data_IF_502694054072
#
_entry.id   IF_502694054072
#
_cell.length_a   1.000
_cell.length_b   1.000
_cell.length_c   1.000
_cell.angle_alpha   90.00
_cell.angle_beta   90.00
_cell.angle_gamma   90.00
#
_symmetry.space_group_name_H-M   'P 1'
#
loop_
_entity.id
_entity.type
_entity.pdbx_description
1 polymer ?
#
# COMPACT_ATOMS: atom_id res chain seq x y z
N UNK A 1 5.69 -45.79 -49.34
CA UNK A 1 4.77 -44.81 -49.32
C UNK A 1 4.90 -43.71 -48.59
N UNK A 2 5.84 -43.52 -48.26
CA UNK A 2 6.28 -42.55 -46.87
C UNK A 2 6.39 -41.09 -47.00
N UNK A 3 6.18 -40.41 -47.82
CA UNK A 3 6.39 -39.03 -47.91
C UNK A 3 5.30 -38.00 -47.88
N UNK A 4 3.83 -38.77 -47.93
CA UNK A 4 2.86 -38.10 -47.47
C UNK A 4 2.33 -38.19 -45.71
N UNK A 5 2.90 -39.22 -44.79
CA UNK A 5 2.79 -38.96 -43.55
C UNK A 5 3.32 -37.69 -43.26
N UNK A 6 4.60 -37.35 -43.49
CA UNK A 6 5.70 -36.11 -43.09
C UNK A 6 4.85 -34.72 -43.72
N UNK A 7 3.93 -34.69 -44.85
CA UNK A 7 3.00 -33.70 -45.06
C UNK A 7 1.72 -33.65 -44.20
N UNK A 8 1.25 -34.87 -43.61
CA UNK A 8 -0.23 -34.54 -42.49
C UNK A 8 0.52 -34.42 -41.58
N UNK A 9 1.39 -34.27 -40.80
CA UNK A 9 1.51 -33.85 -39.77
C UNK A 9 2.55 -32.49 -39.64
N UNK A 10 2.83 -31.86 -40.38
CA UNK A 10 3.33 -30.58 -40.84
C UNK A 10 1.37 -29.54 -40.52
N UNK A 11 0.99 -30.55 -41.30
CA UNK A 11 -0.40 -29.92 -41.74
C UNK A 11 -1.45 -30.07 -40.31
N UNK A 12 -1.16 -30.80 -39.52
CA UNK A 12 -2.09 -31.04 -38.29
C UNK A 12 -0.82 -30.00 -37.47
N UNK A 13 -0.17 -30.40 -37.09
CA UNK A 13 0.74 -29.18 -36.07
C UNK A 13 0.46 -28.00 -36.50
N UNK A 14 0.16 -27.43 -37.95
CA UNK A 14 0.19 -25.82 -38.16
C UNK A 14 -1.33 -25.64 -37.43
N UNK A 15 -1.73 -26.68 -37.81
CA UNK A 15 -3.91 -25.85 -37.18
C UNK A 15 -3.46 -25.99 -35.94
N UNK A 16 -3.30 -27.03 -34.96
CA UNK A 16 -2.90 -26.99 -33.17
C UNK A 16 -2.37 -25.60 -32.92
N UNK A 17 -1.20 -25.28 -33.43
CA UNK A 17 -0.57 -23.62 -33.51
C UNK A 17 -1.94 -23.18 -33.78
N UNK A 18 -2.04 -22.44 -34.48
CA UNK A 18 -3.20 -21.81 -34.87
C UNK A 18 -4.48 -22.01 -34.15
N UNK A 19 -5.25 -22.81 -33.38
CA UNK A 19 -5.68 -22.88 -32.33
C UNK A 19 -5.44 -22.57 -31.18
N UNK A 20 -4.61 -22.94 -30.88
CA UNK A 20 -3.37 -22.05 -29.51
C UNK A 20 -3.40 -20.73 -29.05
N UNK A 21 -2.76 -20.26 -30.85
CA UNK A 21 -2.57 -18.45 -31.25
C UNK A 21 -3.70 -18.27 -30.53
N UNK A 22 -4.93 -18.95 -31.36
CA UNK A 22 -6.44 -18.03 -31.23
C UNK A 22 -6.75 -18.10 -29.77
N UNK A 23 -6.44 -19.16 -28.78
CA UNK A 23 -7.16 -18.94 -27.55
C UNK A 23 -6.27 -18.21 -26.38
N UNK A 24 -5.29 -17.92 -27.06
CA UNK A 24 -3.95 -17.46 -26.31
C UNK A 24 -4.49 -15.69 -26.58
N UNK A 25 -4.71 -15.50 -27.31
CA UNK A 25 -4.95 -13.98 -27.86
C UNK A 25 -6.21 -13.66 -27.28
N UNK A 26 -7.41 -14.77 -27.04
CA UNK A 26 -8.65 -14.69 -26.29
C UNK A 26 -8.51 -14.27 -24.95
N UNK A 27 -7.63 -14.89 -24.25
CA UNK A 27 -7.51 -15.74 -22.62
C UNK A 27 -6.85 -14.18 -22.41
N UNK A 28 -6.05 -13.46 -23.33
CA UNK A 28 -5.54 -11.85 -23.04
C UNK A 28 -6.02 -11.37 -22.85
N UNK A 29 -7.12 -10.79 -23.49
CA UNK A 29 -7.97 -9.98 -23.31
C UNK A 29 -8.46 -9.71 -21.94
N UNK A 30 -9.03 -10.90 -21.13
CA UNK A 30 -9.83 -11.14 -20.01
C UNK A 30 -8.91 -10.73 -18.68
N UNK A 31 -7.51 -11.75 -19.06
CA UNK A 31 -6.46 -11.40 -17.88
C UNK A 31 -6.04 -10.06 -17.45
N UNK A 32 -6.20 -9.29 -19.06
CA UNK A 32 -5.35 -7.69 -19.48
C UNK A 32 -6.39 -7.05 -18.54
N UNK A 33 -7.38 -7.60 -18.71
CA UNK A 33 -8.74 -6.95 -17.50
C UNK A 33 -8.46 -6.64 -15.91
N UNK A 34 -8.26 -7.95 -15.64
CA UNK A 34 -8.15 -8.47 -14.23
C UNK A 34 -7.24 -7.78 -13.61
N UNK A 35 -5.75 -7.83 -14.39
CA UNK A 35 -4.63 -7.35 -13.82
C UNK A 35 -4.75 -5.52 -13.86
N UNK A 36 -5.51 -4.87 -14.54
CA UNK A 36 -6.08 -3.41 -14.49
C UNK A 36 -6.66 -3.38 -13.40
N UNK A 37 -7.45 -3.92 -13.23
CA UNK A 37 -8.80 -3.73 -11.96
C UNK A 37 -7.87 -3.39 -10.23
N UNK A 38 -6.94 -4.81 -10.50
CA UNK A 38 -5.76 -5.33 -9.35
C UNK A 38 -4.83 -4.11 -9.57
N UNK A 39 -4.34 -2.93 -10.34
CA UNK A 39 -3.34 -2.13 -10.29
C UNK A 39 -4.26 -0.99 -9.69
N UNK A 40 -4.98 -0.85 -9.69
CA UNK A 40 -5.97 0.60 -9.18
C UNK A 40 -5.90 -0.27 -7.53
N UNK A 41 -6.41 -0.96 -7.01
CA UNK A 41 -6.54 -1.35 -5.80
C UNK A 41 -4.88 -1.15 -5.01
N UNK A 42 -3.90 -1.63 -5.84
CA UNK A 42 -2.48 -1.39 -5.55
C UNK A 42 -2.35 -0.52 -4.95
N UNK A 43 -2.45 0.41 -6.18
CA UNK A 43 -2.18 2.00 -6.10
C UNK A 43 -2.68 2.54 -4.82
N UNK A 44 -3.89 2.56 -4.43
CA UNK A 44 -4.54 3.13 -3.38
C UNK A 44 -4.45 2.28 -2.09
N UNK A 45 -3.96 1.30 -2.13
CA UNK A 45 -2.98 0.53 -0.98
C UNK A 45 -1.16 1.49 -0.49
N UNK A 46 -0.89 1.35 -1.62
CA UNK A 46 0.44 1.96 -1.65
C UNK A 46 0.19 3.15 -1.09
N UNK A 47 -0.86 4.32 -1.54
CA UNK A 47 -0.90 5.77 -1.09
C UNK A 47 -1.69 5.05 0.33
N UNK A 48 -1.99 4.27 1.11
CA UNK A 48 -2.47 4.39 2.40
C UNK A 48 -1.08 3.41 2.84
N UNK A 49 -0.13 3.03 2.55
CA UNK A 49 1.06 2.13 3.63
C UNK A 49 1.77 3.60 3.62
N UNK A 50 1.77 4.58 2.68
CA UNK A 50 2.41 5.84 2.47
C UNK A 50 2.36 6.75 4.02
N UNK A 51 1.13 7.05 4.06
CA UNK A 51 0.05 7.66 4.97
C UNK A 51 0.75 6.90 6.41
N UNK A 52 0.64 5.65 6.70
CA UNK A 52 0.44 5.08 7.80
C UNK A 52 1.75 5.03 8.00
N UNK A 53 2.78 4.83 6.85
CA UNK A 53 4.37 4.69 7.34
C UNK A 53 4.92 6.23 7.82
N UNK A 54 4.31 7.68 7.54
CA UNK A 54 4.87 8.62 7.91
C UNK A 54 4.46 8.44 9.70
N UNK A 55 2.59 7.97 9.88
CA UNK A 55 2.02 7.67 11.03
C UNK A 55 3.14 7.19 11.92
N UNK A 56 3.44 6.14 11.72
CA UNK A 56 4.53 5.44 12.27
C UNK A 56 5.82 5.97 12.59
N UNK A 57 6.37 6.38 11.49
CA UNK A 57 7.32 7.72 11.71
C UNK A 57 7.31 8.59 13.12
N UNK A 58 6.43 9.43 12.60
CA UNK A 58 5.77 10.40 13.59
C UNK A 58 5.58 9.48 14.83
N UNK A 59 5.04 8.63 15.65
CA UNK A 59 5.43 7.86 16.59
C UNK A 59 6.54 7.56 17.24
N UNK A 60 7.09 7.23 16.19
CA UNK A 60 8.97 6.67 16.57
C UNK A 60 9.74 7.95 17.08
N UNK A 61 9.27 9.20 16.50
CA UNK A 61 10.15 10.20 16.48
C UNK A 61 9.56 10.89 18.31
N UNK A 62 8.38 10.63 18.59
CA UNK A 62 7.61 11.33 19.73
C UNK A 62 8.25 10.39 20.83
N UNK A 63 8.48 9.00 20.68
CA UNK A 63 9.03 8.34 21.62
C UNK A 63 10.36 8.51 21.85
N UNK A 64 10.77 8.95 20.96
CA UNK A 64 12.81 9.39 21.15
C UNK A 64 13.04 10.89 21.42
N UNK A 65 11.96 12.08 21.16
CA UNK A 65 12.06 12.92 21.63
C UNK A 65 10.97 13.58 23.04
N UNK A 66 10.22 12.66 22.99
CA UNK A 66 9.30 12.68 24.66
C UNK A 66 8.99 14.26 25.03
N UNK A 67 8.55 14.47 23.58
CA UNK A 67 8.10 15.91 23.58
C UNK A 67 7.32 16.24 21.90
N UNK A 68 6.08 16.88 21.70
CA UNK A 68 5.77 17.10 20.42
C UNK A 68 6.47 17.67 19.31
N UNK A 69 7.43 17.26 18.71
CA UNK A 69 7.99 17.33 17.59
C UNK A 69 7.47 18.40 16.78
N UNK A 70 7.97 19.96 16.67
CA UNK A 70 7.37 20.59 15.15
C UNK A 70 9.03 21.15 14.63
N UNK A 71 9.24 21.00 13.31
CA UNK A 71 8.62 20.46 12.63
C UNK A 71 9.13 18.44 12.47
N UNK A 72 7.74 17.70 12.04
CA UNK A 72 7.62 16.30 11.33
C UNK A 72 8.97 15.95 10.54
N UNK A 73 9.91 16.96 10.38
CA UNK A 73 10.81 16.71 9.26
C UNK A 73 12.12 15.57 8.98
N UNK A 74 11.67 14.80 10.34
CA UNK A 74 13.17 13.93 10.43
C UNK A 74 12.61 12.18 9.51
N UNK A 75 11.47 12.24 9.27
CA UNK A 75 11.16 11.03 8.48
C UNK A 75 11.83 10.88 7.07
N UNK A 76 11.89 11.63 5.94
CA UNK A 76 12.55 11.86 5.18
C UNK A 76 10.99 11.54 3.92
N UNK A 77 9.84 11.93 4.79
CA UNK A 77 8.57 12.04 3.94
C UNK A 77 8.34 11.93 2.49
N UNK A 78 7.79 11.50 1.98
CA UNK A 78 7.45 11.51 0.29
C UNK A 78 7.21 13.14 0.11
N UNK A 79 6.87 13.61 -0.90
CA UNK A 79 6.57 15.25 -1.21
C UNK A 79 4.87 14.97 -1.32
N UNK A 80 4.20 15.66 -0.72
CA UNK A 80 2.66 15.66 -0.65
C UNK A 80 2.31 14.71 0.34
N UNK A 81 2.68 14.27 1.68
CA UNK A 81 2.17 13.59 2.63
C UNK A 81 2.62 14.62 3.78
N UNK A 82 1.53 14.86 3.91
CA UNK A 82 1.08 15.79 5.19
C UNK A 82 0.80 15.56 6.70
N UNK A 83 1.29 15.53 7.28
CA UNK A 83 0.96 14.97 9.05
C UNK A 83 0.89 16.27 10.01
N UNK A 84 -0.29 16.11 10.26
CA UNK A 84 -1.17 17.10 11.41
C UNK A 84 -1.20 16.09 13.04
N UNK A 85 -0.83 17.49 14.01
CA UNK A 85 -0.90 16.87 15.16
C UNK A 85 -1.74 17.67 15.63
N UNK A 86 -3.38 17.21 16.39
CA UNK A 86 -4.34 18.66 16.54
C UNK A 86 -4.62 17.79 18.31
N UNK A 87 -4.87 18.55 19.19
CA UNK A 87 -4.86 18.18 20.71
C UNK A 87 -6.91 17.59 20.64
N UNK A 88 -6.74 17.26 21.35
CA UNK A 88 -8.03 16.22 21.26
C UNK A 88 -8.87 16.38 22.81
N UNK A 89 -8.18 16.50 23.74
CA UNK A 89 -8.32 16.48 25.35
C UNK A 89 -7.10 16.28 25.93
N UNK A 90 -7.56 16.33 27.55
CA UNK A 90 -6.03 16.45 28.57
C UNK A 90 -5.64 15.14 28.36
N UNK A 91 -3.99 15.41 27.98
CA UNK A 91 -2.89 14.28 27.51
C UNK A 91 -3.40 13.46 26.18
N UNK A 92 -4.36 13.92 25.28
CA UNK A 92 -4.62 12.95 24.18
C UNK A 92 -4.71 14.15 22.68
N UNK A 93 -3.87 13.24 21.39
CA UNK A 93 -4.03 14.25 20.31
C UNK A 93 -3.83 13.45 19.22
N UNK A 94 -4.68 14.09 18.35
CA UNK A 94 -4.94 13.22 17.32
C UNK A 94 -4.07 13.23 16.47
N UNK A 95 -3.26 12.49 15.87
CA UNK A 95 -2.46 12.17 14.79
C UNK A 95 -3.09 12.29 13.35
N UNK A 96 -2.53 12.73 12.40
CA UNK A 96 -3.27 12.31 11.10
C UNK A 96 -2.39 12.79 9.73
N UNK A 97 -2.55 11.51 9.28
CA UNK A 97 -1.90 11.77 8.07
C UNK A 97 -2.48 11.51 6.96
N UNK A 98 -2.20 12.16 6.07
CA UNK A 98 -2.67 12.99 4.52
C UNK A 98 -1.55 12.84 3.44
N UNK A 99 -2.39 11.57 2.75
CA UNK A 99 -1.33 11.48 1.21
C UNK A 99 -2.38 11.27 -0.02
N UNK A 100 -2.86 12.14 -1.11
CA UNK A 100 -3.03 11.29 -2.39
C UNK A 100 -4.48 11.93 -1.84
N UNK A 101 -5.49 10.77 -1.94
CA UNK A 101 -7.14 10.62 -1.47
C UNK A 101 -6.74 9.83 -0.15
N UNK A 102 -5.77 9.62 0.37
CA UNK A 102 -6.60 8.35 1.72
C UNK A 102 -5.88 9.68 2.73
N UNK A 103 -6.83 9.48 3.72
CA UNK A 103 -6.55 9.99 4.80
C UNK A 103 -6.37 9.00 6.03
N UNK A 104 -5.35 8.97 7.47
CA UNK A 104 -5.56 8.05 8.07
C UNK A 104 -5.48 9.08 9.61
N UNK A 105 -6.16 9.11 10.21
CA UNK A 105 -6.15 9.57 11.46
C UNK A 105 -5.85 8.43 12.56
N UNK A 106 -5.04 8.58 13.76
CA UNK A 106 -5.16 7.75 14.89
C UNK A 106 -4.84 8.72 16.46
N UNK A 107 -5.44 8.63 17.20
CA UNK A 107 -5.70 8.83 18.27
C UNK A 107 -4.04 8.30 19.47
N UNK A 108 -3.19 9.57 19.74
CA UNK A 108 -2.22 8.96 20.72
C UNK A 108 -2.60 9.80 22.02
N UNK A 109 -2.40 8.93 23.03
CA UNK A 109 -2.15 9.07 24.41
C UNK A 109 -0.72 9.66 24.48
N UNK A 110 -0.73 10.60 25.54
CA UNK A 110 0.57 10.94 25.98
C UNK A 110 0.66 11.56 27.68
N UNK A 111 0.87 9.98 28.48
CA UNK A 111 0.87 9.98 29.59
C UNK A 111 2.09 10.45 29.74
N UNK A 112 2.41 11.16 31.21
CA UNK A 112 3.34 11.50 31.97
C UNK A 112 3.84 10.95 33.25
N UNK A 113 4.53 9.69 33.12
CA UNK A 113 5.24 8.88 33.96
C UNK A 113 6.27 9.31 34.13
N UNK A 114 6.72 9.30 35.29
CA UNK A 114 8.10 9.06 36.06
C UNK A 114 9.14 10.29 35.03
N UNK A 115 8.48 11.07 34.62
CA UNK A 115 9.52 12.11 33.73
C UNK A 115 9.64 11.44 32.46
N UNK A 116 8.88 10.59 32.00
CA UNK A 116 8.96 10.19 30.78
C UNK A 116 7.51 10.09 30.22
N UNK A 117 7.45 10.75 29.05
CA UNK A 117 6.15 10.28 28.19
C UNK A 117 6.05 9.33 27.41
N UNK A 118 4.65 8.50 28.10
CA UNK A 118 4.42 7.54 27.39
C UNK A 118 3.29 7.33 26.13
N UNK A 119 3.54 7.06 25.45
CA UNK A 119 2.50 7.40 23.64
C UNK A 119 1.65 6.11 23.44
N UNK A 120 0.93 6.08 24.33
CA UNK A 120 0.10 4.71 23.95
C UNK A 120 -1.33 5.10 22.44
N UNK A 121 -0.77 4.48 21.70
CA UNK A 121 -1.52 4.26 20.17
C UNK A 121 -2.99 3.62 20.33
N UNK A 122 -4.15 4.30 20.44
CA UNK A 122 -5.88 4.04 20.40
C UNK A 122 -5.66 3.53 18.83
N UNK A 123 -5.59 2.02 18.94
CA UNK A 123 -6.65 1.06 17.77
C UNK A 123 -6.38 1.38 16.03
N UNK A 124 -6.43 0.86 14.98
CA UNK A 124 -6.37 1.10 13.81
C UNK A 124 -5.23 0.47 12.59
N UNK A 125 -4.15 -0.16 12.45
CA UNK A 125 -3.01 -0.21 12.40
C UNK A 125 -2.89 -1.75 11.37
N UNK A 126 -1.87 -1.98 10.77
CA UNK A 126 -2.20 -2.88 9.83
C UNK A 126 -1.11 -4.05 10.81
N UNK A 127 -0.65 -3.79 11.76
CA UNK A 127 -0.47 -4.86 12.63
C UNK A 127 -2.06 -5.60 13.40
N UNK A 128 -3.11 -5.53 13.03
CA UNK A 128 -4.40 -6.02 13.22
C UNK A 128 -4.76 -6.98 12.29
N UNK A 129 -3.72 -7.26 10.94
CA UNK A 129 -3.82 -8.45 10.53
C UNK A 129 -2.94 -9.49 10.28
#
# INVERSE_FOLDING_TARGET
>A
MNGQQGAITLLMTSMLLVMTLALSITGYRQLYFQIKRSQNELISRQAFWIAEGGLECLYAQLQVVHSVPSPFSLCGLPSGLELILSPEGEGRYRAEARYSHVRISQSVRIDERDGTFEFIRIQGSWRDF
#
